data_IF_807385131545
#
_entry.id   IF_807385131545
#
_cell.length_a   1.000
_cell.length_b   1.000
_cell.length_c   1.000
_cell.angle_alpha   90.00
_cell.angle_beta   90.00
_cell.angle_gamma   90.00
#
_symmetry.space_group_name_H-M   'P 1'
#
loop_
_entity.id
_entity.type
_entity.pdbx_description
1 polymer ?
#
# COMPACT_ATOMS: atom_id res chain seq x y z
N UNK A 1 29.94 1.16 -14.36
CA UNK A 1 29.66 2.18 -13.93
C UNK A 1 28.12 2.25 -13.39
N UNK A 2 27.59 2.96 -13.82
CA UNK A 2 26.51 3.23 -13.29
C UNK A 2 25.27 2.08 -13.10
N UNK A 3 25.67 0.96 -14.13
CA UNK A 3 24.87 -0.14 -13.58
C UNK A 3 24.71 -0.88 -12.22
N UNK A 4 26.23 -0.94 -11.55
CA UNK A 4 26.15 -1.39 -10.17
C UNK A 4 25.44 -0.89 -9.79
N UNK A 5 25.87 0.73 -9.71
CA UNK A 5 24.74 1.18 -8.61
C UNK A 5 23.64 1.38 -8.76
N UNK A 6 22.79 1.00 -10.40
CA UNK A 6 21.94 0.49 -10.49
C UNK A 6 21.00 -0.37 -9.52
N UNK A 7 22.50 -1.66 -9.56
CA UNK A 7 21.90 -2.41 -8.88
C UNK A 7 21.10 -2.44 -7.66
N UNK A 8 21.81 -1.63 -6.95
CA UNK A 8 21.53 -1.39 -5.35
C UNK A 8 20.27 -0.24 -5.69
N UNK A 9 20.07 0.40 -6.51
CA UNK A 9 18.65 0.51 -6.71
C UNK A 9 17.74 -0.19 -6.96
N UNK A 10 18.18 -0.92 -7.33
CA UNK A 10 16.85 -2.34 -8.01
C UNK A 10 16.04 -3.07 -6.86
N UNK A 11 17.38 -3.32 -5.62
CA UNK A 11 17.29 -3.73 -4.26
C UNK A 11 16.07 -2.62 -3.55
N UNK A 12 15.76 -2.12 -4.06
CA UNK A 12 14.85 -0.71 -3.37
C UNK A 12 14.16 -0.49 -4.23
N UNK A 13 13.38 -1.82 -5.24
CA UNK A 13 12.26 -1.49 -5.78
C UNK A 13 10.87 -1.05 -5.22
N UNK A 14 10.09 -0.51 -6.13
CA UNK A 14 8.85 0.17 -5.48
C UNK A 14 8.35 -0.95 -4.60
N UNK A 15 7.33 -0.65 -3.95
CA UNK A 15 6.80 -1.20 -3.00
C UNK A 15 4.97 -0.92 -3.33
N UNK A 16 4.99 0.35 -2.98
CA UNK A 16 3.82 0.69 -3.76
C UNK A 16 3.41 1.79 -4.85
N UNK A 17 3.21 1.55 -6.20
CA UNK A 17 2.41 2.71 -7.03
C UNK A 17 1.08 2.83 -7.21
N UNK A 18 0.69 4.18 -6.91
CA UNK A 18 -0.67 4.13 -7.42
C UNK A 18 -0.93 4.42 -9.13
N UNK A 19 -1.87 3.83 -9.67
CA UNK A 19 -2.29 4.22 -10.70
C UNK A 19 -3.05 4.70 -11.31
N UNK A 20 -2.91 5.81 -12.25
CA UNK A 20 -4.16 6.90 -12.69
C UNK A 20 -4.26 7.22 -14.08
N UNK A 21 -4.75 6.34 -14.80
CA UNK A 21 -5.07 6.51 -16.18
C UNK A 21 -3.30 6.09 -16.84
N UNK A 22 -2.73 6.72 -17.54
CA UNK A 22 -1.23 6.48 -18.03
C UNK A 22 0.14 7.08 -16.73
N UNK A 23 -1.04 8.04 -15.53
CA UNK A 23 0.43 8.33 -15.04
C UNK A 23 0.40 7.30 -13.36
N UNK A 24 1.70 7.19 -13.05
CA UNK A 24 2.22 6.60 -11.52
C UNK A 24 2.71 7.04 -10.87
N UNK A 25 1.91 6.98 -9.53
CA UNK A 25 2.89 8.12 -8.26
C UNK A 25 3.64 7.39 -7.28
N UNK A 26 4.62 6.78 -7.67
CA UNK A 26 5.43 5.41 -6.73
C UNK A 26 5.76 6.19 -5.12
N UNK A 27 5.24 5.96 -4.27
CA UNK A 27 5.59 6.10 -2.83
C UNK A 27 6.11 5.84 -2.29
N UNK A 28 7.26 4.72 -2.32
CA UNK A 28 8.12 3.94 -2.06
C UNK A 28 8.33 4.69 -1.20
N UNK A 29 9.54 5.82 -1.33
CA UNK A 29 9.99 6.59 -0.78
C UNK A 29 9.56 7.10 0.51
N UNK A 30 8.59 7.59 0.68
CA UNK A 30 7.51 7.88 1.93
C UNK A 30 7.07 6.57 2.94
N UNK A 31 7.28 5.65 2.46
CA UNK A 31 6.87 4.00 3.03
C UNK A 31 7.90 4.27 3.71
N UNK A 32 7.82 3.84 5.55
CA UNK A 32 8.75 3.44 6.70
C UNK A 32 9.00 1.94 6.34
N UNK A 33 10.29 1.39 5.66
CA UNK A 33 10.34 0.24 5.17
C UNK A 33 10.12 -0.86 6.05
N UNK A 34 10.45 -0.75 7.18
CA UNK A 34 10.35 -2.05 8.17
C UNK A 34 9.04 -1.89 8.75
N UNK A 35 7.81 -1.08 8.39
CA UNK A 35 6.45 -0.75 8.58
C UNK A 35 5.69 -1.85 7.93
N UNK A 36 6.34 -2.07 6.65
CA UNK A 36 5.59 -2.58 5.04
C UNK A 36 5.51 -3.95 5.55
N UNK A 37 4.07 -4.46 6.29
CA UNK A 37 3.56 -5.80 6.06
C UNK A 37 2.22 -5.78 4.87
N UNK A 38 2.79 -6.02 3.77
CA UNK A 38 1.42 -7.15 2.74
C UNK A 38 2.04 -8.20 2.38
N UNK A 39 0.99 -9.11 2.41
CA UNK A 39 0.92 -10.57 2.13
C UNK A 39 -0.16 -10.96 1.49
N UNK A 40 -0.01 -11.72 0.80
CA UNK A 40 -0.83 -12.46 0.20
C UNK A 40 -1.50 -13.10 0.62
N UNK A 41 -2.50 -13.44 1.23
CA UNK A 41 -3.54 -14.31 2.45
C UNK A 41 -4.16 -15.09 1.40
N UNK A 42 -4.50 -16.42 1.68
CA UNK A 42 -5.73 -17.19 1.07
C UNK A 42 -7.16 -16.61 1.52
N UNK A 43 -8.45 -17.04 1.08
CA UNK A 43 -9.58 -16.68 1.71
C UNK A 43 -10.22 -17.74 1.71
N UNK A 44 -10.81 -18.00 2.48
CA UNK A 44 -11.45 -19.80 2.28
C UNK A 44 -12.62 -19.80 3.49
N UNK A 45 -13.15 -20.80 3.23
CA UNK A 45 -14.16 -21.52 3.90
C UNK A 45 -14.67 -22.32 4.42
N UNK A 46 -14.36 -22.44 5.86
CA UNK A 46 -14.56 -24.00 6.41
C UNK A 46 -15.20 -24.04 6.95
N UNK A 47 -15.64 -25.23 7.17
CA UNK A 47 -16.98 -26.30 7.92
C UNK A 47 -16.73 -27.52 8.20
N UNK A 48 -17.90 -28.00 8.70
CA UNK A 48 -17.65 -29.37 9.51
C UNK A 48 -18.49 -30.06 9.39
N UNK A 49 -18.17 -31.47 8.75
CA UNK A 49 -19.23 -32.38 8.32
C UNK A 49 -19.83 -33.63 8.86
N UNK A 50 -20.43 -34.43 8.52
CA UNK A 50 -21.48 -35.45 9.85
C UNK A 50 -20.66 -36.26 10.65
N UNK A 51 -18.89 -36.40 10.69
CA UNK A 51 -18.19 -36.53 11.51
C UNK A 51 -17.27 -35.85 12.08
N UNK A 52 -17.72 -34.47 12.18
CA UNK A 52 -16.33 -33.57 12.94
C UNK A 52 -15.63 -33.24 12.34
N UNK A 53 -15.45 -33.62 11.19
CA UNK A 53 -14.18 -33.57 10.73
C UNK A 53 -14.12 -31.83 10.15
N UNK A 54 -13.39 -31.49 10.12
CA UNK A 54 -13.10 -30.03 9.37
C UNK A 54 -12.53 -29.58 8.06
N UNK A 55 -13.35 -29.28 7.71
CA UNK A 55 -12.94 -29.24 5.58
C UNK A 55 -12.69 -27.51 5.87
N UNK A 56 -12.05 -27.37 4.51
CA UNK A 56 -11.40 -26.03 4.25
C UNK A 56 -11.06 -26.01 2.84
N UNK A 57 -11.97 -24.82 2.13
CA UNK A 57 -12.13 -24.39 0.94
C UNK A 57 -11.26 -23.42 0.13
N UNK A 58 -10.26 -23.47 -0.14
CA UNK A 58 -9.19 -21.78 -0.78
C UNK A 58 -10.44 -21.49 -1.35
N UNK A 59 -10.97 -20.52 -1.44
CA UNK A 59 -11.99 -19.33 -2.55
C UNK A 59 -10.91 -18.50 -3.62
N UNK A 60 -9.60 -17.86 -2.70
CA UNK A 60 -9.23 -17.10 -3.56
C UNK A 60 -7.70 -16.32 -2.56
N UNK A 61 -6.66 -15.98 -3.42
CA UNK A 61 -5.60 -15.43 -3.22
C UNK A 61 -6.21 -13.66 -2.88
N UNK A 62 -5.54 -13.11 -2.41
CA UNK A 62 -5.53 -11.68 -2.06
C UNK A 62 -4.53 -10.96 -1.32
N UNK A 63 -4.34 -9.39 -1.48
CA UNK A 63 -3.01 -8.75 -0.64
C UNK A 63 -4.11 -8.23 0.43
N UNK A 64 -3.57 -8.17 1.30
CA UNK A 64 -3.74 -7.28 2.20
C UNK A 64 -2.52 -6.77 3.65
N UNK A 65 -2.68 -6.02 3.95
CA UNK A 65 -1.70 -5.25 4.76
C UNK A 65 -1.59 -4.21 5.11
N UNK A 66 -0.43 -3.11 5.96
CA UNK A 66 -0.60 -2.39 6.39
C UNK A 66 0.94 -1.70 6.45
N UNK A 67 0.79 -0.02 6.33
CA UNK A 67 2.11 -0.11 6.46
C UNK A 67 2.55 1.92 6.80
N UNK A 68 3.66 2.52 6.82
CA UNK A 68 3.19 3.85 7.78
C UNK A 68 3.87 4.75 6.55
N UNK A 69 3.68 5.97 6.41
CA UNK A 69 3.75 6.92 5.50
C UNK A 69 4.65 8.16 5.94
N UNK A 70 6.00 8.61 5.86
CA UNK A 70 6.68 9.68 6.46
C UNK A 70 6.94 10.06 4.95
N UNK A 71 6.16 12.08 5.42
CA UNK A 71 6.42 12.93 4.24
C UNK A 71 7.02 13.71 5.03
N UNK A 72 8.30 14.51 4.29
CA UNK A 72 9.44 15.27 5.11
C UNK A 72 8.58 16.56 4.80
N UNK A 73 7.69 17.21 4.06
CA UNK A 73 7.40 18.63 4.15
C UNK A 73 5.79 17.86 3.69
N UNK A 74 4.55 19.24 4.00
CA UNK A 74 3.44 19.20 3.44
C UNK A 74 3.20 19.51 2.01
N UNK A 75 4.10 19.78 1.54
CA UNK A 75 4.04 19.82 0.43
C UNK A 75 3.70 18.10 -0.47
N UNK A 76 4.31 17.64 -0.04
CA UNK A 76 4.68 16.21 -0.53
C UNK A 76 3.27 15.49 0.10
N UNK A 77 2.68 15.38 1.06
CA UNK A 77 1.99 15.40 1.55
C UNK A 77 0.33 15.74 0.66
N UNK A 78 0.49 16.50 0.20
CA UNK A 78 -0.59 17.25 -0.51
C UNK A 78 -0.21 17.19 -1.76
N UNK A 79 0.15 16.80 -2.63
CA UNK A 79 0.97 16.00 -3.96
C UNK A 79 -0.24 14.54 -3.89
N UNK A 80 0.31 13.85 -2.95
CA UNK A 80 -0.03 12.69 -2.69
C UNK A 80 -1.72 12.56 -2.85
N UNK A 81 -2.19 13.32 -1.15
CA UNK A 81 -3.65 13.50 -1.18
C UNK A 81 -4.30 13.93 -2.64
N UNK A 82 -3.65 14.50 -3.46
CA UNK A 82 -3.97 14.89 -5.04
C UNK A 82 -3.84 14.12 -6.06
N UNK A 83 -3.31 13.53 -6.00
CA UNK A 83 -2.79 12.35 -6.62
C UNK A 83 -3.71 11.10 -6.51
N UNK A 84 -3.94 10.69 -5.10
CA UNK A 84 -4.90 9.92 -4.86
C UNK A 84 -6.35 10.09 -4.71
N UNK A 85 -7.09 11.29 -4.69
CA UNK A 85 -7.85 11.36 -5.17
C UNK A 85 -8.61 11.40 -6.19
N UNK A 86 -7.44 11.97 -6.99
CA UNK A 86 -8.42 11.87 -8.34
C UNK A 86 -7.87 10.40 -8.98
N UNK A 87 -7.48 9.60 -8.75
CA UNK A 87 -7.13 8.05 -8.68
C UNK A 87 -8.30 7.02 -8.24
N UNK A 88 -8.68 7.84 -7.18
CA UNK A 88 -9.66 6.51 -6.36
C UNK A 88 -11.21 7.00 -7.20
N UNK A 89 -11.92 5.64 -7.34
CA UNK A 89 -13.11 5.55 -8.05
C UNK A 89 -13.49 4.32 -7.10
N UNK A 90 -14.99 4.63 -7.11
CA UNK A 90 -15.99 3.59 -6.36
C UNK A 90 -14.91 2.90 -5.11
N UNK A 91 -14.27 3.85 -4.18
CA UNK A 91 -13.55 3.87 -2.91
C UNK A 91 -12.01 3.01 -3.74
N UNK A 92 -11.89 2.47 -4.31
CA UNK A 92 -10.65 1.87 -4.97
C UNK A 92 -9.73 2.45 -5.58
N UNK A 93 -8.10 2.19 -5.62
CA UNK A 93 -7.53 2.43 -6.56
C UNK A 93 -6.63 1.14 -7.53
N UNK A 94 -6.31 1.86 -8.90
CA UNK A 94 -5.50 0.59 -9.54
C UNK A 94 -3.92 0.86 -8.56
N UNK A 95 -3.73 -0.27 -8.60
CA UNK A 95 -1.94 -0.05 -7.94
C UNK A 95 -1.08 -1.63 -7.88
N UNK A 96 0.54 -0.45 -8.29
CA UNK A 96 1.24 -1.87 -8.13
C UNK A 96 1.43 -2.26 -6.86
N UNK A 97 1.26 -2.97 -6.28
CA UNK A 97 1.88 -3.76 -4.91
C UNK A 97 2.80 -4.94 -4.55
N UNK A 98 3.36 -4.47 -3.81
CA UNK A 98 4.51 -6.11 -3.56
C UNK A 98 4.41 -6.45 -2.29
N UNK A 99 4.29 -7.68 -2.63
CA UNK A 99 3.84 -9.03 -1.46
C UNK A 99 4.71 -9.04 -0.91
N UNK A 100 5.20 -9.07 0.76
CA UNK A 100 6.38 -9.87 1.12
C UNK A 100 6.41 -11.16 1.27
N UNK A 101 5.39 -12.34 0.97
CA UNK A 101 5.35 -13.43 1.08
C UNK A 101 5.69 -14.13 -0.25
N UNK A 102 5.29 -13.52 -1.26
CA UNK A 102 5.57 -14.39 -2.52
C UNK A 102 6.36 -13.45 -2.81
N UNK A 103 7.12 -12.22 -2.81
CA UNK A 103 8.14 -11.39 -3.45
C UNK A 103 8.13 -10.70 -4.97
N UNK A 104 6.74 -10.78 -5.07
CA UNK A 104 6.55 -10.16 -6.25
C UNK A 104 5.35 -8.93 -6.31
N UNK A 105 5.11 -8.33 -7.47
CA UNK A 105 4.71 -7.07 -7.67
C UNK A 105 3.44 -7.19 -8.24
N UNK A 106 2.04 -6.80 -8.05
CA UNK A 106 0.89 -7.27 -8.31
C UNK A 106 0.04 -6.23 -8.42
N UNK A 107 0.17 -6.16 -9.62
CA UNK A 107 -0.77 -4.96 -10.60
C UNK A 107 -2.22 -5.15 -10.06
N UNK A 108 -2.78 -4.41 -9.48
CA UNK A 108 -4.51 -4.84 -8.46
C UNK A 108 -5.36 -3.52 -8.40
N UNK A 109 -6.44 -4.34 -8.18
CA UNK A 109 -7.02 -2.86 -7.22
C UNK A 109 -7.20 -3.01 -5.96
N UNK A 110 -7.28 -1.88 -5.17
CA UNK A 110 -7.38 -1.74 -3.44
C UNK A 110 -7.96 -1.39 -3.18
N UNK A 111 -8.84 -1.08 -1.99
CA UNK A 111 -8.85 -0.52 -1.21
C UNK A 111 -7.84 0.30 -0.23
N UNK A 112 -7.54 1.35 -0.41
CA UNK A 112 -6.79 1.93 0.89
C UNK A 112 -7.29 3.33 1.42
N UNK A 113 -6.89 2.53 3.19
CA UNK A 113 -7.57 3.65 4.47
C UNK A 113 -6.42 4.09 4.84
N UNK A 114 -6.30 5.33 5.58
CA UNK A 114 -5.88 6.23 6.03
C UNK A 114 -6.09 7.33 6.45
N UNK A 115 -5.78 7.75 7.57
CA UNK A 115 -6.02 9.29 8.90
C UNK A 115 -5.82 10.29 7.99
N UNK A 116 -6.14 11.45 8.07
CA UNK A 116 -5.81 12.80 7.38
C UNK A 116 -6.04 13.93 8.67
N UNK A 117 -6.40 13.70 9.41
CA UNK A 117 -6.46 14.14 11.04
C UNK A 117 -4.83 15.02 11.60
N UNK A 118 -3.65 14.17 10.75
CA UNK A 118 -2.41 15.19 11.50
C UNK A 118 -2.43 16.30 10.53
N UNK A 119 -2.69 16.14 9.10
CA UNK A 119 -2.71 17.23 8.06
C UNK A 119 -3.97 18.50 8.42
N UNK A 120 -4.53 18.25 9.51
CA UNK A 120 -5.81 19.48 9.80
C UNK A 120 -5.08 19.89 11.10
N UNK A 121 -3.98 19.57 11.75
CA UNK A 121 -3.59 20.19 13.29
C UNK A 121 -2.21 21.17 12.81
N UNK A 122 -1.77 20.40 11.44
CA UNK A 122 -0.45 21.17 10.85
C UNK A 122 0.02 22.68 10.47
N UNK A 123 -1.39 23.16 9.66
CA UNK A 123 -0.95 24.25 8.72
C UNK A 123 -0.49 25.64 9.98
N UNK A 124 -0.91 25.43 10.91
CA UNK A 124 -0.63 26.89 11.95
C UNK A 124 0.39 27.00 12.17
N UNK A 125 1.28 25.17 12.56
CA UNK A 125 2.29 25.14 12.99
C UNK A 125 3.28 25.64 12.22
N UNK A 126 3.27 25.29 10.93
CA UNK A 126 4.21 25.47 10.49
C UNK A 126 5.23 24.26 10.23
N UNK A 127 4.63 22.85 10.40
CA UNK A 127 5.22 21.81 10.86
C UNK A 127 5.39 21.20 9.31
N UNK A 128 6.59 20.99 8.87
CA UNK A 128 6.75 20.23 7.27
C UNK A 128 6.98 18.80 7.51
N UNK A 129 7.10 18.35 8.56
CA UNK A 129 6.57 17.19 8.22
C UNK A 129 5.72 16.14 8.96
N UNK A 130 5.03 15.09 8.19
CA UNK A 130 3.92 14.34 8.20
C UNK A 130 4.35 13.09 8.56
N UNK A 131 4.36 12.61 9.80
CA UNK A 131 4.78 11.20 10.21
C UNK A 131 3.78 10.28 10.66
N UNK A 132 3.89 8.77 10.51
CA UNK A 132 3.08 8.61 11.55
C UNK A 132 1.88 8.01 10.85
N UNK A 133 1.47 8.37 9.65
CA UNK A 133 0.24 7.98 8.81
C UNK A 133 0.17 6.40 8.63
N UNK A 134 -0.47 5.63 9.06
CA UNK A 134 -0.41 4.24 9.08
C UNK A 134 -2.06 4.37 7.61
N UNK A 135 -1.22 3.35 7.19
CA UNK A 135 -2.12 3.18 5.87
C UNK A 135 -2.47 1.52 6.01
N UNK A 136 -3.91 1.29 5.59
CA UNK A 136 -4.18 -0.09 5.62
C UNK A 136 -4.82 -0.18 4.12
N UNK A 137 -4.18 -1.33 3.64
CA UNK A 137 -4.65 -2.13 2.23
C UNK A 137 -5.42 -3.41 2.00
N UNK A 138 -6.55 -3.23 1.08
CA UNK A 138 -6.55 -4.54 1.04
C UNK A 138 -7.01 -4.80 -0.46
N UNK A 139 -7.05 -5.47 -1.10
CA UNK A 139 -7.33 -6.04 -2.93
C UNK A 139 -8.75 -6.14 -2.44
N UNK A 140 -9.07 -5.61 -3.73
CA UNK A 140 -10.77 -5.72 -4.29
C UNK A 140 -11.78 -6.76 -4.40
#
# INVERSE_FOLDING_TARGET
MLQVKKKGERAMASLFKIVHNQDMLDITEHIVVPSYKVNKKPQFVEWNDGDHIMHRDIQRYYLEGTFTLFFNDQTDYISFLDFYNGAVTDGYINAYVYSNNDHTVHLTQVYMDFYEELAEEMPFMGVKEIDGIEVTIRER
#
